data_IF_874884532657
#
_entry.id   IF_874884532657
#
_cell.length_a   1.000
_cell.length_b   1.000
_cell.length_c   1.000
_cell.angle_alpha   90.00
_cell.angle_beta   90.00
_cell.angle_gamma   90.00
#
_symmetry.space_group_name_H-M   'P 1'
#
loop_
_entity.id
_entity.type
_entity.pdbx_description
1 polymer ?
#
# COMPACT_ATOMS: atom_id res chain seq x y z
N UNK A 1 -22.52 31.37 -20.06
CA UNK A 1 -21.82 30.68 -19.19
C UNK A 1 -23.07 29.70 -18.93
N UNK A 2 -22.92 28.44 -19.43
CA UNK A 2 -23.74 27.56 -19.03
C UNK A 2 -23.32 27.19 -17.53
N UNK A 3 -24.30 26.45 -16.39
CA UNK A 3 -23.51 25.99 -15.20
C UNK A 3 -23.35 25.01 -15.80
N UNK A 4 -22.10 24.57 -15.31
CA UNK A 4 -21.85 23.12 -15.34
C UNK A 4 -22.37 22.58 -13.79
N UNK A 5 -23.50 22.03 -14.06
CA UNK A 5 -24.01 20.79 -13.05
C UNK A 5 -22.56 20.07 -12.80
N UNK A 6 -21.82 20.34 -11.58
CA UNK A 6 -20.81 19.30 -11.01
C UNK A 6 -21.37 17.98 -10.82
N UNK A 7 -21.83 17.04 -10.89
CA UNK A 7 -22.36 15.81 -10.25
C UNK A 7 -21.67 16.01 -9.14
N UNK A 8 -22.13 15.69 -7.63
CA UNK A 8 -21.82 15.33 -6.59
C UNK A 8 -21.16 13.40 -6.81
N UNK A 9 -19.96 14.21 -6.05
CA UNK A 9 -18.92 12.98 -6.15
C UNK A 9 -19.44 11.81 -5.60
N UNK A 10 -19.58 10.52 -6.51
CA UNK A 10 -20.37 9.57 -5.06
C UNK A 10 -19.34 8.61 -5.03
N UNK A 11 -19.24 7.68 -3.85
CA UNK A 11 -18.28 7.12 -3.09
C UNK A 11 -17.85 6.13 -4.18
N UNK A 12 -18.59 5.38 -4.88
CA UNK A 12 -17.83 4.53 -6.37
C UNK A 12 -17.32 5.14 -6.82
N UNK A 13 -17.12 6.80 -7.46
CA UNK A 13 -16.48 7.36 -8.61
C UNK A 13 -15.18 7.90 -7.65
N UNK A 14 -15.42 8.06 -6.58
CA UNK A 14 -14.04 8.58 -5.83
C UNK A 14 -13.40 7.16 -5.35
N UNK A 15 -13.75 5.95 -5.11
CA UNK A 15 -12.86 4.79 -5.18
C UNK A 15 -12.73 4.22 -6.19
N UNK A 16 -13.02 4.77 -7.33
CA UNK A 16 -12.60 4.03 -8.55
C UNK A 16 -11.05 5.02 -8.82
N UNK A 17 -11.83 6.61 -8.80
CA UNK A 17 -10.31 7.26 -8.86
C UNK A 17 -9.16 6.74 -8.45
N UNK A 18 -9.30 6.31 -6.61
CA UNK A 18 -7.96 5.74 -5.92
C UNK A 18 -7.51 4.31 -6.49
N UNK A 19 -8.81 3.55 -7.19
CA UNK A 19 -7.86 2.28 -8.12
C UNK A 19 -7.02 3.04 -9.27
N UNK A 20 -7.81 3.53 -10.37
CA UNK A 20 -7.05 4.05 -11.09
C UNK A 20 -5.38 4.80 -10.90
N UNK A 21 -5.73 5.76 -9.63
CA UNK A 21 -4.01 6.03 -9.16
C UNK A 21 -3.29 5.38 -8.68
N UNK A 22 -3.60 3.97 -7.97
CA UNK A 22 -2.72 3.14 -7.80
C UNK A 22 -2.36 1.91 -8.95
N UNK A 23 -2.97 1.92 -10.02
CA UNK A 23 -2.47 1.36 -11.36
C UNK A 23 -1.35 1.31 -11.39
N UNK A 24 -0.75 2.76 -12.03
CA UNK A 24 0.93 2.98 -11.99
C UNK A 24 1.88 2.51 -11.34
N UNK A 25 1.39 2.52 -10.14
CA UNK A 25 2.13 1.50 -8.86
C UNK A 25 2.56 0.21 -9.02
N UNK A 26 0.93 -0.51 -9.06
CA UNK A 26 0.48 -2.00 -9.46
C UNK A 26 1.40 -2.48 -10.56
N UNK A 27 1.50 -1.40 -11.92
CA UNK A 27 1.80 -1.76 -12.90
C UNK A 27 3.27 -2.00 -13.04
N UNK A 28 4.35 -0.95 -12.52
CA UNK A 28 5.32 -0.73 -11.72
C UNK A 28 6.04 -2.09 -11.08
N UNK A 29 5.15 -3.02 -9.97
CA UNK A 29 5.36 -3.42 -9.17
C UNK A 29 5.35 -5.23 -10.01
N UNK A 30 4.39 -5.23 -11.12
CA UNK A 30 4.38 -6.36 -11.82
C UNK A 30 5.90 -6.20 -12.72
N UNK A 31 6.15 -5.21 -13.15
CA UNK A 31 7.69 -5.29 -14.04
C UNK A 31 8.57 -5.61 -13.04
N UNK A 32 8.88 -5.02 -12.05
CA UNK A 32 9.63 -4.95 -10.56
C UNK A 32 9.65 -6.89 -10.17
N UNK A 33 8.45 -7.04 -9.88
CA UNK A 33 8.72 -8.60 -9.19
C UNK A 33 8.07 -9.39 -9.94
N UNK A 34 6.90 -9.61 -10.90
CA UNK A 34 6.31 -10.12 -12.02
C UNK A 34 5.19 -10.29 -11.52
N UNK A 35 4.64 -11.41 -12.40
CA UNK A 35 3.02 -12.16 -12.27
C UNK A 35 2.63 -12.10 -11.03
N UNK A 36 3.04 -12.74 -10.25
CA UNK A 36 3.18 -13.15 -8.81
C UNK A 36 2.12 -11.87 -8.17
N UNK A 37 2.44 -11.05 -8.45
CA UNK A 37 2.20 -9.48 -7.67
C UNK A 37 0.66 -9.78 -8.45
N UNK A 38 0.59 -10.04 -9.38
CA UNK A 38 -1.49 -9.97 -9.88
C UNK A 38 -2.08 -11.29 -9.17
N UNK A 39 -1.06 -11.79 -9.34
CA UNK A 39 -1.85 -13.26 -8.24
C UNK A 39 -2.01 -12.80 -7.11
N UNK A 40 -1.19 -12.79 -5.86
CA UNK A 40 -1.75 -12.04 -4.98
C UNK A 40 -2.43 -10.67 -4.57
N UNK A 41 -2.58 -9.83 -5.95
CA UNK A 41 -3.46 -9.05 -5.64
C UNK A 41 -5.09 -9.65 -6.06
N UNK A 42 -5.39 -10.45 -6.97
CA UNK A 42 -6.26 -10.73 -7.71
C UNK A 42 -7.00 -12.02 -5.94
N UNK A 43 -6.08 -12.36 -5.05
CA UNK A 43 -6.64 -13.19 -4.20
C UNK A 43 -6.92 -12.26 -3.04
N UNK A 44 -6.39 -11.21 -2.49
CA UNK A 44 -6.64 -10.27 -1.72
C UNK A 44 -7.96 -9.14 -2.28
N UNK A 45 -7.85 -9.03 -3.34
CA UNK A 45 -9.15 -8.14 -4.11
C UNK A 45 -10.48 -9.04 -3.48
N UNK A 46 -10.15 -10.09 -4.28
CA UNK A 46 -11.49 -11.31 -4.18
C UNK A 46 -11.94 -11.86 -2.58
N UNK A 47 -10.78 -12.27 -1.65
CA UNK A 47 -10.77 -12.12 -0.40
C UNK A 47 -11.55 -11.08 -0.03
N UNK A 48 -11.73 -10.11 0.01
CA UNK A 48 -12.50 -8.64 0.82
C UNK A 48 -13.57 -8.60 -0.18
N UNK A 49 -13.53 -9.06 -1.31
CA UNK A 49 -15.21 -8.21 -1.47
C UNK A 49 -16.10 -9.28 -1.48
N UNK A 50 -15.72 -11.10 -1.55
CA UNK A 50 -16.31 -11.54 -0.86
C UNK A 50 -16.93 -11.92 0.69
N UNK A 51 -15.72 -11.22 1.42
CA UNK A 51 -15.98 -11.39 2.79
C UNK A 51 -16.65 -10.17 3.16
N UNK A 52 -17.03 -9.33 2.16
CA UNK A 52 -17.47 -7.75 2.77
C UNK A 52 -19.49 -8.99 1.84
N UNK A 53 -19.17 -9.35 0.56
CA UNK A 53 -20.81 -10.00 0.29
C UNK A 53 -21.35 -11.12 1.40
N UNK A 54 -20.17 -11.69 1.69
CA UNK A 54 -20.92 -13.05 2.54
C UNK A 54 -21.00 -12.56 4.29
N UNK A 55 -20.72 -11.48 4.43
CA UNK A 55 -20.76 -11.09 6.01
C UNK A 55 -22.32 -10.03 5.59
N UNK A 56 -22.68 -9.06 4.87
CA UNK A 56 -23.91 -8.57 4.87
C UNK A 56 -25.21 -9.57 4.45
N UNK A 57 -24.70 -10.25 3.50
CA UNK A 57 -25.85 -10.99 3.05
C UNK A 57 -26.48 -11.85 4.71
N UNK A 58 -24.91 -12.69 5.45
CA UNK A 58 -25.37 -13.30 6.72
C UNK A 58 -26.54 -12.07 7.48
N UNK A 59 -25.66 -10.80 7.53
CA UNK A 59 -27.13 -10.30 8.41
C UNK A 59 -27.94 -9.34 7.97
N UNK A 60 -28.81 -9.98 6.66
CA UNK A 60 -29.68 -9.24 6.14
C UNK A 60 -29.44 -8.39 5.08
N UNK A 61 -28.11 -7.27 5.93
CA UNK A 61 -27.90 -6.18 4.96
C UNK A 61 -27.89 -5.98 3.42
N UNK A 62 -28.26 -4.61 2.79
CA UNK A 62 -28.13 -4.28 1.46
C UNK A 62 -26.51 -4.19 1.07
N UNK A 63 -26.66 -4.78 -0.36
CA UNK A 63 -25.20 -4.83 -0.87
C UNK A 63 -24.53 -3.50 -0.89
N UNK A 64 -23.26 -3.51 -0.59
CA UNK A 64 -22.34 -2.30 -1.10
C UNK A 64 -21.10 -2.73 -1.89
N UNK A 65 -21.36 -3.69 -2.53
CA UNK A 65 -19.82 -4.10 -3.57
C UNK A 65 -20.13 -2.81 -4.53
N UNK A 66 -20.72 -2.44 -4.70
CA UNK A 66 -21.33 -1.21 -6.10
C UNK A 66 -19.88 -0.36 -5.47
N UNK A 67 -19.97 -0.17 -3.99
CA UNK A 67 -19.04 1.12 -3.66
C UNK A 67 -17.72 1.00 -4.05
N UNK A 68 -17.00 -0.16 -4.55
CA UNK A 68 -15.52 -0.29 -4.59
C UNK A 68 -14.79 -0.41 -3.39
N UNK A 69 -15.31 0.10 -2.25
CA UNK A 69 -14.08 -0.05 -0.97
C UNK A 69 -13.66 -1.24 -0.54
N UNK A 70 -14.32 -2.38 -0.71
CA UNK A 70 -13.22 -3.79 -0.69
C UNK A 70 -12.09 -3.72 -1.63
N UNK A 71 -12.59 -3.24 -3.08
CA UNK A 71 -11.77 -3.42 -3.85
C UNK A 71 -10.61 -2.76 -3.34
N UNK A 72 -10.64 -1.80 -3.19
CA UNK A 72 -9.32 -0.63 -2.51
C UNK A 72 -9.04 -1.05 -1.21
N UNK A 73 -9.50 -1.53 -0.69
CA UNK A 73 -8.90 -2.63 0.84
C UNK A 73 -7.82 -3.94 0.33
N UNK A 74 -8.80 -4.45 -0.11
CA UNK A 74 -7.79 -5.96 -0.90
C UNK A 74 -6.71 -5.07 -1.62
N UNK A 75 -6.66 -3.88 -2.67
CA UNK A 75 -5.64 -4.03 -3.35
C UNK A 75 -4.59 -3.22 -2.64
N UNK A 76 -4.98 -2.06 -1.74
CA UNK A 76 -3.80 -1.80 -0.38
C UNK A 76 -3.50 -2.57 0.15
N UNK A 77 -4.18 -3.57 0.65
CA UNK A 77 -3.37 -4.46 1.23
C UNK A 77 -2.00 -5.28 0.81
N UNK A 78 -2.97 -6.47 -0.38
CA UNK A 78 -2.09 -6.41 -1.38
C UNK A 78 -0.44 -5.95 -1.69
N UNK A 79 -0.61 -4.90 -1.87
CA UNK A 79 0.39 -3.56 -2.21
C UNK A 79 1.44 -3.52 -0.91
N UNK A 80 0.91 -3.87 0.14
CA UNK A 80 1.46 -4.00 1.53
C UNK A 80 2.25 -4.86 1.91
N UNK A 81 2.33 -5.99 1.22
CA UNK A 81 2.65 -7.54 1.46
C UNK A 81 4.10 -7.27 0.49
N UNK A 82 4.89 -8.23 0.98
CA UNK A 82 5.92 -8.75 0.19
C UNK A 82 5.21 -9.67 -0.86
N UNK A 83 6.01 -9.82 -1.89
CA UNK A 83 5.75 -10.44 -3.01
C UNK A 83 6.11 -12.38 -2.60
N UNK A 84 6.51 -12.42 -1.90
CA UNK A 84 7.32 -14.18 -1.43
C UNK A 84 6.35 -14.51 -0.51
N UNK A 85 4.63 -13.41 -0.06
CA UNK A 85 3.44 -13.83 0.87
C UNK A 85 3.14 -15.15 0.33
N UNK A 86 2.87 -16.23 1.08
CA UNK A 86 1.90 -17.10 0.90
C UNK A 86 0.47 -16.51 0.56
N UNK A 87 -0.23 -17.78 -0.77
CA UNK A 87 -1.53 -16.73 -0.57
C UNK A 87 -2.53 -17.24 0.24
N UNK A 88 -2.31 -17.78 1.53
CA UNK A 88 -2.95 -17.89 2.80
C UNK A 88 -3.28 -16.18 3.30
N UNK A 89 -2.33 -16.02 3.13
CA UNK A 89 -1.65 -14.54 4.03
C UNK A 89 -2.61 -13.48 3.46
N UNK A 90 -2.99 -13.17 2.37
CA UNK A 90 -4.10 -11.83 1.73
C UNK A 90 -4.99 -12.37 2.44
N UNK A 91 -5.58 -13.73 2.04
CA UNK A 91 -6.81 -13.97 2.92
C UNK A 91 -7.20 -13.86 4.32
N UNK A 92 -6.43 -14.44 5.25
CA UNK A 92 -6.40 -13.96 6.42
C UNK A 92 -6.41 -12.80 6.66
N UNK A 93 -5.23 -11.73 6.08
CA UNK A 93 -5.11 -10.23 6.25
C UNK A 93 -6.62 -9.29 5.55
N UNK A 94 -7.15 -9.94 4.80
CA UNK A 94 -8.45 -9.84 3.96
C UNK A 94 -9.68 -9.95 4.70
N UNK A 95 -9.84 -11.14 5.36
CA UNK A 95 -11.15 -11.53 6.01
C UNK A 95 -11.12 -10.21 7.21
N UNK A 96 -9.55 -10.46 7.63
CA UNK A 96 -9.25 -9.81 9.01
C UNK A 96 -10.26 -7.99 9.09
N UNK A 97 -9.95 -7.56 8.15
CA UNK A 97 -9.42 -6.29 7.72
C UNK A 97 -11.01 -5.69 7.32
N UNK A 98 -11.66 -6.92 6.36
CA UNK A 98 -13.34 -6.26 6.04
C UNK A 98 -14.11 -6.65 6.91
N UNK A 99 -13.82 -7.82 7.81
CA UNK A 99 -14.86 -8.12 8.74
C UNK A 99 -15.10 -7.68 9.79
N UNK A 100 -13.66 -7.79 10.70
CA UNK A 100 -13.03 -7.06 11.72
C UNK A 100 -13.59 -5.91 11.82
N UNK A 101 -12.04 -5.28 10.91
CA UNK A 101 -12.76 -3.80 11.05
C UNK A 101 -13.24 -3.05 10.50
N UNK A 102 -14.00 -3.00 9.18
CA UNK A 102 -14.71 -2.74 8.47
C UNK A 102 -15.90 -2.68 9.26
N UNK A 103 -16.71 -3.90 8.40
CA UNK A 103 -17.96 -4.47 8.97
C UNK A 103 -18.65 -4.64 10.49
N UNK A 104 -17.68 -5.42 11.18
CA UNK A 104 -18.24 -4.86 12.82
C UNK A 104 -18.40 -3.69 13.60
N UNK A 105 -17.51 -2.52 12.75
CA UNK A 105 -18.18 -0.87 13.07
C UNK A 105 -19.35 -0.33 12.45
N UNK A 106 -19.78 -0.97 11.19
CA UNK A 106 -20.59 -0.42 10.29
C UNK A 106 -20.89 0.15 9.17
N UNK A 107 -19.28 -0.41 8.79
CA UNK A 107 -19.06 -0.35 7.33
C UNK A 107 -17.91 0.98 6.72
N UNK A 108 -18.33 1.16 5.62
CA UNK A 108 -17.31 2.38 5.24
C UNK A 108 -17.82 3.82 6.05
N UNK A 109 -16.85 4.56 6.39
CA UNK A 109 -17.17 5.72 7.23
C UNK A 109 -17.08 5.80 8.38
N UNK A 110 -17.28 4.50 9.31
CA UNK A 110 -17.27 4.67 10.32
C UNK A 110 -15.90 3.42 11.08
N UNK A 111 -14.98 3.46 9.99
CA UNK A 111 -13.62 2.89 10.74
C UNK A 111 -13.27 3.33 11.57
N UNK A 112 -12.61 2.91 13.03
CA UNK A 112 -11.48 3.56 13.82
C UNK A 112 -10.47 3.55 13.55
N UNK A 113 -10.19 2.60 12.19
CA UNK A 113 -8.74 2.53 11.49
C UNK A 113 -9.19 1.64 10.10
N UNK A 114 -7.77 2.50 9.42
CA UNK A 114 -7.49 1.97 7.91
C UNK A 114 -7.39 0.17 7.86
N UNK A 115 -8.43 -0.16 7.37
CA UNK A 115 -8.92 -1.65 7.37
C UNK A 115 -7.99 -2.76 6.68
N UNK A 116 -6.92 -1.66 5.15
CA UNK A 116 -5.99 -2.73 4.94
C UNK A 116 -4.68 -2.70 5.87
N UNK A 117 -4.32 -1.75 6.96
CA UNK A 117 -3.27 -1.68 7.90
C UNK A 117 -3.29 -2.38 8.52
N UNK A 118 -4.33 -2.33 9.39
CA UNK A 118 -5.00 -3.65 10.04
C UNK A 118 -4.69 -5.04 10.13
N UNK A 119 -5.15 -5.21 8.57
CA UNK A 119 -4.89 -6.92 8.22
C UNK A 119 -3.35 -6.64 7.89
N UNK A 120 -2.53 -5.77 7.74
CA UNK A 120 -1.39 -5.81 7.54
C UNK A 120 -0.51 -5.91 9.06
N UNK A 121 -0.70 -5.47 10.14
CA UNK A 121 -0.70 -5.19 11.19
C UNK A 121 -0.66 -6.83 11.69
N UNK A 122 -1.78 -7.33 11.58
CA UNK A 122 -2.19 -8.84 12.19
C UNK A 122 -1.57 -9.73 11.39
N UNK A 123 -1.28 -9.29 10.38
CA UNK A 123 0.18 -10.68 9.55
C UNK A 123 1.62 -10.40 9.73
N UNK A 124 1.87 -8.84 10.29
CA UNK A 124 3.45 -8.63 10.80
C UNK A 124 3.52 -9.42 12.09
N UNK A 125 2.05 -10.06 13.22
CA UNK A 125 2.06 -11.20 14.35
C UNK A 125 2.74 -12.19 13.92
N UNK A 126 2.80 -13.11 12.42
CA UNK A 126 3.37 -13.97 12.24
C UNK A 126 4.88 -13.99 12.16
N UNK A 127 5.58 -15.34 12.62
CA UNK A 127 7.09 -15.36 12.22
C UNK A 127 6.97 -15.51 10.83
N UNK A 128 8.14 -14.90 10.44
CA UNK A 128 9.09 -14.98 9.28
C UNK A 128 8.35 -14.51 7.62
N UNK A 129 6.73 -14.54 8.10
CA UNK A 129 5.47 -14.18 6.90
C UNK A 129 6.00 -12.26 6.10
N UNK A 130 6.95 -11.50 6.97
CA UNK A 130 6.53 -10.03 6.72
C UNK A 130 8.59 -9.64 6.60
N UNK A 131 9.62 -11.20 6.71
CA UNK A 131 10.58 -10.87 6.70
C UNK A 131 11.42 -11.55 5.56
N UNK A 132 10.77 -11.94 4.31
CA UNK A 132 11.24 -12.81 3.40
C UNK A 132 10.47 -11.42 2.22
N UNK A 133 11.96 -10.86 2.05
CA UNK A 133 12.02 -9.66 0.64
C UNK A 133 13.18 -10.13 -0.61
N UNK A 134 12.73 -9.80 -1.71
CA UNK A 134 12.76 -10.05 -2.72
C UNK A 134 13.38 -8.84 -3.21
N UNK A 135 14.76 -9.02 -3.71
CA UNK A 135 15.03 -7.34 -4.71
C UNK A 135 14.59 -7.28 -5.96
N UNK A 136 14.94 -6.13 -6.60
CA UNK A 136 13.83 -5.90 -7.64
C UNK A 136 14.22 -6.43 -8.44
N UNK A 137 13.38 -6.95 -9.88
CA UNK A 137 13.93 -7.80 -10.63
C UNK A 137 14.05 -9.58 -10.62
N UNK A 138 14.04 -9.62 -9.12
CA UNK A 138 14.15 -11.36 -8.96
C UNK A 138 12.67 -11.97 -8.71
N UNK A 139 12.08 -12.71 -9.84
CA UNK A 139 10.73 -13.12 -10.26
C UNK A 139 10.50 -14.14 -9.67
N UNK A 140 9.98 -14.11 -8.35
CA UNK A 140 9.42 -15.74 -7.69
C UNK A 140 8.53 -16.16 -8.76
N UNK A 141 7.95 -17.54 -8.91
CA UNK A 141 7.20 -18.49 -10.01
C UNK A 141 5.78 -18.15 -9.06
N UNK A 142 4.94 -18.53 -9.58
CA UNK A 142 3.80 -18.78 -9.31
C UNK A 142 3.09 -19.50 -8.20
N UNK A 143 3.99 -20.82 -8.43
CA UNK A 143 3.46 -21.91 -7.45
C UNK A 143 4.59 -22.47 -6.81
N UNK A 144 6.01 -21.82 -7.10
CA UNK A 144 6.82 -22.35 -6.36
C UNK A 144 6.80 -21.46 -4.77
N UNK A 145 7.26 -22.18 -4.05
CA UNK A 145 7.66 -22.07 -2.59
C UNK A 145 9.11 -21.17 -2.46
N UNK A 146 9.10 -20.15 -1.75
CA UNK A 146 10.15 -19.17 -1.39
C UNK A 146 11.67 -19.64 -1.22
N UNK A 147 12.21 -19.93 -2.06
CA UNK A 147 13.35 -19.98 -2.32
C UNK A 147 14.44 -19.11 -3.14
N UNK A 148 13.38 -18.06 -3.24
CA UNK A 148 13.92 -16.70 -3.49
C UNK A 148 15.10 -16.06 -2.35
N UNK A 149 16.43 -16.14 -2.18
CA UNK A 149 17.20 -15.44 -1.19
C UNK A 149 16.92 -14.57 -1.23
N UNK A 150 16.49 -14.33 0.49
CA UNK A 150 15.54 -13.03 1.11
C UNK A 150 17.09 -11.92 0.96
N UNK A 151 17.24 -11.30 0.20
CA UNK A 151 17.50 -9.44 0.69
C UNK A 151 17.65 -8.72 1.63
N UNK A 152 18.58 -8.30 2.28
CA UNK A 152 18.50 -7.13 3.33
C UNK A 152 17.85 -5.78 2.26
N UNK A 153 16.72 -5.94 2.98
CA UNK A 153 15.87 -4.10 2.56
C UNK A 153 16.70 -2.97 2.92
N UNK A 154 16.45 -1.77 2.05
CA UNK A 154 17.25 -0.83 2.45
C UNK A 154 17.02 -0.24 3.96
N UNK A 155 15.41 -0.01 4.24
CA UNK A 155 14.87 -0.54 5.83
C UNK A 155 15.59 -0.88 6.63
N UNK A 156 15.95 -2.52 6.29
CA UNK A 156 16.83 -2.71 7.34
C UNK A 156 18.15 -2.37 7.23
N UNK A 157 19.22 -1.68 6.34
CA UNK A 157 20.59 -1.16 6.22
C UNK A 157 20.37 -0.06 7.00
N UNK A 158 19.33 1.37 6.82
CA UNK A 158 18.96 2.18 7.42
C UNK A 158 18.89 1.87 9.24
N UNK A 159 17.90 0.82 9.46
CA UNK A 159 18.10 0.40 10.69
C UNK A 159 19.06 0.10 11.90
N UNK A 160 20.05 -0.04 11.17
CA UNK A 160 21.82 -0.51 11.63
C UNK A 160 22.29 1.01 11.67
N UNK A 161 22.06 2.19 11.18
CA UNK A 161 22.34 3.38 11.44
C UNK A 161 23.61 3.70 9.71
N UNK A 162 23.54 2.62 8.96
CA UNK A 162 24.20 2.90 7.40
C UNK A 162 23.08 3.37 6.30
N UNK A 163 23.32 4.04 5.71
CA UNK A 163 22.78 4.91 4.35
C UNK A 163 22.87 3.61 3.24
N UNK A 164 22.01 3.14 2.86
CA UNK A 164 21.72 1.82 1.71
C UNK A 164 22.63 2.26 0.64
N UNK A 165 23.66 1.75 -0.22
CA UNK A 165 24.28 2.19 -1.28
C UNK A 165 23.23 2.12 -2.38
N UNK A 166 22.79 2.90 -3.04
CA UNK A 166 21.37 3.17 -3.96
C UNK A 166 21.72 4.67 -4.33
N UNK A 167 21.50 4.45 -5.46
CA UNK A 167 21.39 5.97 -6.12
C UNK A 167 19.84 6.07 -6.13
N UNK A 168 19.60 7.98 -6.14
CA UNK A 168 18.38 8.17 -6.02
C UNK A 168 17.08 7.84 -6.96
N UNK A 169 17.77 7.87 -8.24
CA UNK A 169 16.86 7.22 -9.47
C UNK A 169 16.54 5.74 -9.10
N UNK A 170 17.16 4.96 -8.36
CA UNK A 170 17.19 3.20 -7.91
C UNK A 170 16.17 3.39 -7.24
N UNK A 171 16.37 4.67 -5.88
CA UNK A 171 15.12 4.43 -4.61
C UNK A 171 13.63 4.99 -5.22
N UNK A 172 13.73 5.87 -6.06
CA UNK A 172 12.98 6.05 -6.97
C UNK A 172 11.93 5.67 -7.54
N UNK A 173 12.54 4.63 -8.45
CA UNK A 173 12.27 4.15 -9.51
C UNK A 173 11.90 2.77 -8.71
N UNK A 174 12.13 2.53 -7.49
CA UNK A 174 12.11 1.25 -6.48
C UNK A 174 12.64 0.05 -6.67
N UNK A 175 13.94 0.11 -7.69
CA UNK A 175 14.97 -0.90 -8.02
C UNK A 175 15.74 -1.49 -6.44
N UNK A 176 15.02 -1.83 -5.51
CA UNK A 176 15.07 -2.60 -4.71
C UNK A 176 14.60 -3.28 -3.58
N UNK A 177 14.59 -4.08 -2.94
CA UNK A 177 13.63 -5.26 -2.18
C UNK A 177 12.63 -4.38 -1.50
N UNK A 178 11.52 -4.80 -1.26
CA UNK A 178 10.66 -3.85 -0.31
C UNK A 178 9.08 -4.79 -0.37
N UNK A 179 7.71 -3.85 -0.26
CA UNK A 179 6.87 -4.59 -0.01
C UNK A 179 6.18 -3.64 -1.69
N UNK A 180 5.27 -4.86 -2.10
CA UNK A 180 5.30 -4.95 -3.58
C UNK A 180 4.70 -3.37 -4.34
N UNK A 181 3.98 -2.84 -3.34
CA UNK A 181 3.13 -1.26 -4.12
C UNK A 181 4.21 -0.24 -3.28
N UNK A 182 4.48 -0.29 -2.26
CA UNK A 182 5.52 0.74 -1.28
C UNK A 182 6.71 1.20 -1.93
N UNK A 183 7.71 0.33 -2.87
CA UNK A 183 8.91 0.60 -3.74
C UNK A 183 8.71 1.65 -4.45
N UNK A 184 7.59 1.60 -5.51
CA UNK A 184 7.99 2.30 -6.85
C UNK A 184 7.50 3.83 -5.98
N UNK A 185 8.13 4.77 -5.63
CA UNK A 185 7.69 6.06 -4.79
C UNK A 185 7.35 7.02 -5.88
N UNK A 186 7.84 6.87 -7.26
CA UNK A 186 7.66 7.94 -8.38
C UNK A 186 6.08 8.12 -8.81
N UNK A 187 5.85 6.43 -8.82
CA UNK A 187 4.55 5.69 -9.63
C UNK A 187 3.29 6.65 -8.36
N UNK A 188 3.68 6.30 -7.02
CA UNK A 188 3.16 6.64 -6.01
C UNK A 188 2.21 7.95 -5.93
N UNK A 189 3.61 8.75 -6.19
CA UNK A 189 3.85 9.99 -6.15
C UNK A 189 2.52 10.92 -7.54
N UNK A 190 2.93 10.17 -8.36
CA UNK A 190 2.51 10.06 -10.00
C UNK A 190 0.54 9.84 -9.55
N UNK A 191 0.34 9.02 -9.07
CA UNK A 191 -0.91 8.69 -8.09
C UNK A 191 -1.70 9.35 -7.58
N UNK A 192 -0.98 10.05 -6.15
CA UNK A 192 -1.22 10.81 -5.23
C UNK A 192 -1.34 12.45 -6.26
N UNK A 193 -0.49 12.96 -7.05
CA UNK A 193 -1.00 13.93 -8.05
C UNK A 193 -2.57 13.89 -8.57
N UNK A 194 -2.48 12.38 -9.28
CA UNK A 194 -3.72 12.67 -9.68
C UNK A 194 -5.38 12.62 -8.94
N UNK A 195 -5.01 12.17 -7.86
CA UNK A 195 -5.83 12.18 -6.77
C UNK A 195 -6.33 13.92 -6.31
N UNK A 196 -5.06 14.42 -6.03
CA UNK A 196 -4.95 15.94 -6.12
C UNK A 196 -5.88 16.72 -6.81
N UNK A 197 -5.45 16.36 -8.13
CA UNK A 197 -6.07 17.14 -9.41
C UNK A 197 -7.52 16.73 -9.59
N UNK A 198 -7.98 15.46 -8.62
CA UNK A 198 -9.68 15.08 -8.96
C UNK A 198 -10.13 15.74 -7.53
N UNK A 199 -9.47 16.33 -7.01
CA UNK A 199 -9.86 16.89 -5.56
C UNK A 199 -10.36 15.57 -4.56
N UNK A 200 -10.13 14.10 -4.96
CA UNK A 200 -10.81 13.21 -3.72
C UNK A 200 -10.19 13.03 -2.67
N UNK A 201 -8.42 13.61 -2.95
CA UNK A 201 -7.93 14.41 -1.33
C UNK A 201 -7.18 15.46 -1.59
N UNK A 202 -6.80 15.91 -0.07
CA UNK A 202 -6.25 17.06 0.37
C UNK A 202 -4.87 17.12 0.26
N UNK A 203 -4.38 17.95 -0.14
CA UNK A 203 -2.71 17.82 -0.05
C UNK A 203 -1.87 18.31 1.08
N UNK A 204 -3.07 18.82 2.41
CA UNK A 204 -1.94 19.03 3.29
C UNK A 204 -2.11 17.69 4.73
N UNK A 205 -3.16 16.85 4.32
CA UNK A 205 -2.38 15.44 5.26
C UNK A 205 -1.13 14.72 3.97
N UNK A 206 -0.92 14.10 3.33
CA UNK A 206 0.87 13.84 2.79
C UNK A 206 1.62 15.05 3.00
N UNK A 207 1.44 15.80 2.34
CA UNK A 207 2.47 17.01 2.93
C UNK A 207 2.70 17.22 4.43
N UNK A 208 1.96 17.45 5.29
CA UNK A 208 2.11 17.24 6.79
C UNK A 208 2.95 16.22 7.13
N UNK A 209 2.67 14.81 6.42
CA UNK A 209 2.86 13.67 7.24
C UNK A 209 4.41 13.64 6.29
N UNK A 210 4.39 13.90 5.49
CA UNK A 210 6.08 13.35 4.70
C UNK A 210 7.20 14.59 4.99
N UNK A 211 6.09 15.92 5.04
CA UNK A 211 7.19 17.25 5.86
C UNK A 211 7.80 16.93 7.40
N UNK A 212 6.86 16.21 8.08
CA UNK A 212 7.42 15.79 9.37
C UNK A 212 8.49 14.93 9.07
N UNK A 213 7.80 14.03 8.76
CA UNK A 213 8.97 13.07 8.49
C UNK A 213 10.65 13.03 8.14
N UNK A 214 10.39 14.51 7.01
CA UNK A 214 11.64 14.54 6.65
C UNK A 214 12.20 15.71 7.60
N UNK A 215 11.47 16.56 8.14
CA UNK A 215 12.34 17.28 9.43
C UNK A 215 12.73 16.84 10.58
N UNK A 216 12.17 15.68 11.05
CA UNK A 216 13.03 14.60 11.68
C UNK A 216 13.71 13.45 11.75
N UNK A 217 13.87 13.28 10.21
CA UNK A 217 15.30 12.84 9.69
C UNK A 217 16.46 13.48 9.45
N UNK A 218 16.05 14.54 9.04
CA UNK A 218 17.09 16.07 8.57
C UNK A 218 17.61 16.15 10.11
N UNK A 219 16.73 16.49 10.88
CA UNK A 219 17.52 16.84 12.33
C UNK A 219 18.28 16.17 13.50
N UNK A 220 18.04 14.36 13.01
CA UNK A 220 17.90 13.09 13.67
C UNK A 220 18.68 12.76 13.16
N UNK A 221 20.16 12.71 12.37
CA UNK A 221 20.75 12.07 11.32
C UNK A 221 21.16 10.54 12.27
N UNK A 222 21.37 9.33 11.72
CA UNK A 222 21.91 8.61 12.42
C UNK A 222 23.40 7.55 12.02
N UNK A 223 24.07 7.05 11.95
CA UNK A 223 24.80 6.65 11.51
C UNK A 223 26.39 7.55 10.66
N UNK A 224 26.56 8.86 11.55
CA UNK A 224 27.37 9.81 11.05
C UNK A 224 26.90 9.92 9.08
N UNK A 225 26.12 9.36 8.79
CA UNK A 225 25.61 9.50 7.40
C UNK A 225 25.37 11.48 6.95
N UNK A 226 25.55 11.86 5.70
CA UNK A 226 24.88 12.98 5.24
C UNK A 226 23.51 13.28 5.80
N UNK A 227 23.12 14.43 6.49
CA UNK A 227 21.73 14.23 6.52
C UNK A 227 20.66 14.25 5.45
N UNK A 228 20.96 15.06 4.59
CA UNK A 228 20.23 14.48 3.36
C UNK A 228 20.25 13.27 2.52
N UNK A 229 21.04 12.73 2.49
CA UNK A 229 21.02 11.63 2.28
C UNK A 229 20.25 10.36 2.80
N UNK A 230 20.38 10.53 4.27
CA UNK A 230 19.66 9.71 5.71
C UNK A 230 18.09 10.29 5.24
N UNK A 231 17.68 11.42 5.11
CA UNK A 231 16.42 11.76 4.81
C UNK A 231 15.28 11.70 3.62
N UNK A 232 15.95 11.77 2.51
CA UNK A 232 15.77 11.03 0.90
C UNK A 232 15.71 9.28 1.34
N UNK A 233 16.62 8.54 2.03
CA UNK A 233 16.68 6.90 2.07
C UNK A 233 15.45 6.84 2.74
N UNK A 234 15.21 7.71 4.06
CA UNK A 234 13.94 7.13 4.79
C UNK A 234 12.38 7.58 4.26
N UNK A 235 12.63 8.55 3.41
CA UNK A 235 11.60 8.82 2.33
C UNK A 235 11.57 8.15 1.33
N UNK A 236 12.46 7.44 0.44
CA UNK A 236 11.98 6.87 -0.23
C UNK A 236 12.19 5.39 -0.66
N UNK A 237 12.73 4.84 0.75
CA UNK A 237 13.36 3.10 0.78
C UNK A 237 12.13 2.48 1.24
N UNK A 238 10.78 2.77 1.87
CA UNK A 238 9.73 1.91 2.32
C UNK A 238 8.81 2.52 2.01
N UNK A 239 7.59 2.18 3.05
CA UNK A 239 5.91 2.39 2.35
C UNK A 239 5.49 3.74 2.97
N UNK A 240 5.93 4.71 3.30
CA UNK A 240 6.08 6.32 3.77
C UNK A 240 5.34 6.86 3.08
N UNK A 241 5.43 6.69 1.43
CA UNK A 241 4.64 7.56 0.57
C UNK A 241 3.22 6.83 0.65
N UNK A 242 2.86 5.21 0.15
CA UNK A 242 1.84 4.67 0.03
C UNK A 242 0.86 5.22 1.11
N UNK A 243 1.58 5.27 2.57
CA UNK A 243 1.11 5.51 3.91
C UNK A 243 0.68 6.60 3.99
N UNK A 244 0.88 7.68 3.93
CA UNK A 244 0.97 9.30 3.43
C UNK A 244 -0.24 9.67 2.41
N UNK A 245 0.09 8.57 1.11
CA UNK A 245 -0.74 9.33 0.15
C UNK A 245 -2.25 8.66 0.40
N UNK A 246 -2.05 7.27 0.59
CA UNK A 246 -3.22 6.38 0.18
C UNK A 246 -4.27 5.80 1.30
N UNK A 247 -3.13 5.63 2.63
CA UNK A 247 -3.74 5.47 3.73
C UNK A 247 -3.85 6.36 4.95
N UNK A 248 -3.40 7.27 4.63
CA UNK A 248 -3.41 8.56 6.26
C UNK A 248 -4.33 9.17 5.40
N UNK A 249 -4.79 9.20 4.25
CA UNK A 249 -6.05 10.27 3.84
C UNK A 249 -7.16 9.73 3.47
N UNK A 250 -7.51 8.52 3.77
CA UNK A 250 -8.14 7.45 3.49
C UNK A 250 -9.82 7.85 4.47
N UNK A 251 -10.74 7.60 3.68
CA UNK A 251 -12.19 7.97 4.91
C UNK A 251 -12.55 7.41 5.60
#
# INVERSE_FOLDING_TARGET
TSPQIAQPATISSTMLDVIIALIPALAMAVFLFGIRVLALTAVSVGTCVLAEYGYRRLRGQSNTIGDLSACVTGLLLAMSLPVTAPYWAPVLGGLFAIVIVKQFYGGLGRNFLNPALAGRTLLCTFPGLMTSWVDAFQRPGLIQGVDAASSATPMAVLHTGAVPDLTLGQMLLGQHGGAMGGVPVLMLLLGGLYLVSRRVITPRIPLAYLGTVALLTLLFPRGGAGALAWMTAQLCCGGLVMGAVFMASDY
#
